data_IF_207142287712
#
_entry.id   IF_207142287712
#
_cell.length_a   1.000
_cell.length_b   1.000
_cell.length_c   1.000
_cell.angle_alpha   90.00
_cell.angle_beta   90.00
_cell.angle_gamma   90.00
#
_symmetry.space_group_name_H-M   'P 1'
#
loop_
_entity.id
_entity.type
_entity.pdbx_description
1 polymer ?
#
# COMPACT_ATOMS: atom_id res chain seq x y z
N UNK A 1 2.88 6.11 5.66
CA UNK A 1 1.35 5.28 5.71
C UNK A 1 0.51 5.65 4.58
N UNK A 2 0.78 6.24 4.58
CA UNK A 2 -0.57 6.68 3.16
C UNK A 2 0.00 5.73 1.73
N UNK A 3 1.28 6.05 1.63
CA UNK A 3 1.66 4.89 0.41
C UNK A 3 1.78 3.50 0.47
N UNK A 4 2.34 2.72 1.56
CA UNK A 4 2.18 1.61 2.34
C UNK A 4 0.86 1.62 1.63
N UNK A 5 -0.42 1.79 2.31
CA UNK A 5 -1.95 1.77 2.39
C UNK A 5 -2.25 1.64 0.58
N UNK A 6 -1.34 2.58 -0.27
CA UNK A 6 -1.74 2.53 -1.52
C UNK A 6 -1.32 1.40 -2.13
N UNK A 7 -0.21 1.09 -1.89
CA UNK A 7 0.60 -0.01 -2.63
C UNK A 7 0.04 -1.93 -1.87
N UNK A 8 -0.46 -1.64 -0.90
CA UNK A 8 -1.37 -3.15 -0.60
C UNK A 8 -2.10 -3.23 -1.18
N UNK A 9 -2.89 -2.08 -1.39
CA UNK A 9 -4.61 -1.72 -2.15
C UNK A 9 -4.25 -2.06 -2.82
N UNK A 10 -3.43 -1.61 -4.31
CA UNK A 10 -3.37 -1.91 -5.40
C UNK A 10 -2.82 -3.12 -5.62
N UNK A 11 -1.78 -3.87 -4.81
CA UNK A 11 -1.22 -5.32 -5.36
C UNK A 11 -2.76 -6.08 -4.82
N UNK A 12 -3.49 -5.73 -3.65
CA UNK A 12 -4.51 -7.07 -3.39
C UNK A 12 -5.47 -6.52 -3.94
N UNK A 13 -5.88 -5.67 -3.99
CA UNK A 13 -7.48 -5.44 -4.60
C UNK A 13 -7.30 -5.81 -5.65
N UNK A 14 -6.49 -5.08 -6.63
CA UNK A 14 -6.34 -4.73 -8.18
C UNK A 14 -5.68 -6.00 -8.58
N UNK A 15 -4.74 -5.93 -7.98
CA UNK A 15 -3.87 -7.17 -9.07
C UNK A 15 -4.05 -8.77 -8.35
N UNK A 16 -4.60 -8.94 -7.32
CA UNK A 16 -4.42 -10.59 -6.59
C UNK A 16 -6.41 -10.79 -7.11
N UNK A 17 -7.16 -9.95 -6.23
CA UNK A 17 -8.46 -9.88 -6.54
C UNK A 17 -9.19 -9.42 -7.95
N UNK A 18 -8.54 -8.45 -8.57
CA UNK A 18 -9.38 -8.23 -9.81
C UNK A 18 -10.98 -7.55 -9.29
N UNK A 19 -10.75 -6.78 -7.90
CA UNK A 19 -11.88 -6.22 -7.59
C UNK A 19 -10.57 -4.67 -7.31
N UNK A 20 -12.22 -3.46 -8.00
CA UNK A 20 -12.07 -1.84 -7.19
C UNK A 20 -10.82 -1.64 -6.11
N UNK A 21 -9.60 -0.79 -6.32
CA UNK A 21 -9.27 -0.52 -4.90
C UNK A 21 -10.58 0.22 -3.70
N UNK A 22 -9.57 -0.23 -2.61
CA UNK A 22 -10.94 0.42 -1.46
C UNK A 22 -10.84 1.97 -1.62
N UNK A 23 -9.61 2.43 -2.23
CA UNK A 23 -9.42 3.77 -2.12
C UNK A 23 -10.02 4.56 -2.92
N UNK A 24 -10.75 4.01 -4.10
CA UNK A 24 -11.82 4.30 -5.16
C UNK A 24 -12.89 4.29 -4.58
N UNK A 25 -13.19 3.60 -3.35
CA UNK A 25 -14.73 3.16 -2.72
C UNK A 25 -14.76 4.29 -1.96
N UNK A 26 -14.50 5.66 -1.86
CA UNK A 26 -14.74 6.07 -0.95
C UNK A 26 -13.79 7.02 -0.10
N UNK A 27 -12.57 6.37 0.36
CA UNK A 27 -11.42 6.76 0.72
C UNK A 27 -10.45 7.44 0.48
N UNK A 28 -10.38 7.50 -0.69
CA UNK A 28 -9.64 8.84 -1.50
C UNK A 28 -10.45 10.26 -0.88
N UNK A 29 -11.77 10.14 -1.25
CA UNK A 29 -12.61 11.65 -0.05
C UNK A 29 -12.08 11.48 1.15
N UNK A 30 -12.56 10.64 2.07
CA UNK A 30 -12.26 10.44 3.60
C UNK A 30 -10.71 10.84 3.88
N UNK A 31 -9.67 10.71 2.91
CA UNK A 31 -8.48 10.97 2.80
C UNK A 31 -7.94 12.57 2.05
N UNK A 32 -9.33 12.91 1.63
CA UNK A 32 -9.16 14.56 0.98
C UNK A 32 -8.17 14.23 0.12
N UNK A 33 -7.92 13.17 -1.27
CA UNK A 33 -7.50 13.28 -2.28
C UNK A 33 -8.28 12.89 -3.41
N UNK A 34 -7.64 12.97 -4.47
CA UNK A 34 -8.47 12.57 -5.64
C UNK A 34 -8.61 10.93 -5.69
N UNK A 35 -9.66 10.67 -6.26
CA UNK A 35 -10.15 9.32 -6.25
C UNK A 35 -9.33 8.39 -7.51
N UNK A 36 -7.72 9.29 -8.28
CA UNK A 36 -7.00 8.31 -8.76
C UNK A 36 -6.76 6.93 -8.68
N UNK A 37 -6.74 5.77 -8.78
CA UNK A 37 -6.41 4.47 -8.69
C UNK A 37 -4.82 4.18 -8.99
N UNK A 38 -4.16 4.71 -9.96
CA UNK A 38 -2.82 5.17 -10.31
C UNK A 38 -2.41 5.75 -9.26
N UNK A 39 -2.42 7.09 -8.74
CA UNK A 39 -2.17 7.78 -7.85
C UNK A 39 -1.70 6.87 -6.47
N UNK A 40 -0.50 6.31 -6.28
CA UNK A 40 0.25 5.67 -4.86
C UNK A 40 0.93 6.17 -4.83
N UNK A 41 1.57 7.30 -5.39
CA UNK A 41 2.77 8.34 -5.11
C UNK A 41 4.22 8.25 -5.36
N UNK A 42 4.21 6.51 -6.30
CA UNK A 42 5.16 6.28 -7.02
C UNK A 42 5.73 7.56 -7.77
N UNK A 43 7.35 7.46 -7.72
CA UNK A 43 7.85 8.23 -9.06
C UNK A 43 7.63 9.52 -8.21
N UNK A 44 7.18 10.34 -7.31
CA UNK A 44 6.37 11.80 -6.69
C UNK A 44 8.09 12.33 -6.44
N UNK A 45 8.49 13.46 -7.32
CA UNK A 45 8.89 14.28 -7.22
C UNK A 45 9.30 15.23 -6.12
N UNK A 46 10.15 16.40 -6.32
CA UNK A 46 10.48 17.67 -5.03
C UNK A 46 8.85 18.17 -4.69
N UNK A 47 8.67 18.62 -6.45
CA UNK A 47 7.18 19.30 -6.77
C UNK A 47 6.45 18.64 -6.24
N UNK A 48 5.75 17.23 -6.53
CA UNK A 48 4.92 16.82 -6.15
C UNK A 48 4.72 16.53 -4.91
N UNK A 49 6.13 16.56 -4.05
CA UNK A 49 6.04 16.68 -2.04
C UNK A 49 6.19 17.80 -1.81
N UNK A 50 6.07 18.47 -2.30
CA UNK A 50 5.99 20.28 -1.78
C UNK A 50 4.75 20.08 -1.71
N UNK A 51 3.57 20.25 -2.67
CA UNK A 51 2.54 20.34 -3.11
C UNK A 51 1.09 19.14 -2.12
N UNK A 52 1.82 17.97 -1.63
CA UNK A 52 1.14 16.95 -1.39
C UNK A 52 0.87 17.46 0.24
N UNK A 53 -0.65 17.16 0.82
CA UNK A 53 -0.54 17.75 1.85
C UNK A 53 -0.89 15.87 2.52
N UNK A 54 -0.51 16.16 3.97
CA UNK A 54 -0.71 14.91 4.37
C UNK A 54 -2.03 14.85 4.64
N UNK A 55 -3.08 13.60 4.68
CA UNK A 55 -4.26 13.34 5.38
C UNK A 55 -4.07 13.38 6.80
N UNK A 56 -5.20 13.42 7.14
CA UNK A 56 -6.09 13.55 8.81
C UNK A 56 -5.08 11.89 9.13
N UNK A 57 -4.38 12.07 10.04
CA UNK A 57 -4.28 11.08 10.39
C UNK A 57 -4.72 9.69 11.34
N UNK A 58 -5.83 10.09 11.39
CA UNK A 58 -7.33 9.33 12.22
C UNK A 58 -7.53 8.54 10.72
N UNK A 59 -7.89 9.29 10.10
CA UNK A 59 -8.24 8.61 8.70
C UNK A 59 -7.66 7.79 7.63
N UNK A 60 -5.53 8.48 8.37
CA UNK A 60 -4.88 7.33 7.35
C UNK A 60 -4.53 5.66 8.57
N UNK A 61 -4.92 5.87 9.80
CA UNK A 61 -4.91 4.62 10.54
C UNK A 61 -6.11 3.91 9.92
N UNK A 62 -7.32 4.67 10.11
CA UNK A 62 -8.91 3.49 9.74
C UNK A 62 -8.16 3.12 8.33
N UNK A 63 -7.95 4.08 7.35
CA UNK A 63 -7.41 3.55 5.75
C UNK A 63 -6.74 2.16 5.83
N UNK A 64 -5.24 2.34 6.15
CA UNK A 64 -4.68 1.38 6.60
C UNK A 64 -5.10 -0.18 7.50
N UNK A 65 -5.95 0.08 8.88
CA UNK A 65 -6.52 -0.92 9.04
C UNK A 65 -7.33 -1.54 8.16
N UNK A 66 -8.33 -0.93 7.18
CA UNK A 66 -9.35 -1.53 6.79
C UNK A 66 -8.36 -2.16 5.20
N UNK A 67 -7.87 -1.64 4.94
CA UNK A 67 -6.76 -2.67 3.99
C UNK A 67 -5.47 -3.76 4.29
N UNK A 68 -5.44 -2.91 5.63
CA UNK A 68 -5.01 -4.88 6.37
C UNK A 68 -5.88 -5.89 6.49
N UNK A 69 -7.05 -5.95 7.35
CA UNK A 69 -7.81 -6.51 7.29
C UNK A 69 -8.44 -7.53 5.77
N UNK A 70 -9.14 -6.59 4.82
CA UNK A 70 -9.30 -7.06 3.67
C UNK A 70 -8.12 -7.95 3.22
N UNK A 71 -6.47 -7.72 3.68
CA UNK A 71 -5.50 -8.31 2.78
C UNK A 71 -5.42 -9.63 3.76
N UNK A 72 -5.57 -9.83 4.85
CA UNK A 72 -5.86 -10.71 6.04
C UNK A 72 -7.04 -11.78 5.34
N UNK A 73 -7.75 -11.18 5.05
CA UNK A 73 -9.02 -11.62 4.57
C UNK A 73 -8.71 -12.69 3.54
N UNK A 74 -8.30 -11.96 2.31
CA UNK A 74 -7.60 -12.63 1.06
C UNK A 74 -6.54 -13.46 1.29
N UNK A 75 -5.78 -13.25 2.22
CA UNK A 75 -4.64 -14.31 2.65
C UNK A 75 -4.99 -15.52 3.65
N UNK A 76 -5.88 -15.61 4.42
CA UNK A 76 -6.37 -16.33 4.78
C UNK A 76 -7.42 -17.30 4.44
N UNK A 77 -7.84 -17.08 2.78
CA UNK A 77 -8.25 -17.68 1.75
C UNK A 77 -7.76 -18.59 1.32
N UNK A 78 -6.53 -18.69 1.15
CA UNK A 78 -6.18 -18.70 -0.05
C UNK A 78 -5.02 -19.96 0.10
N UNK A 79 -5.62 -21.39 -0.38
CA UNK A 79 -4.26 -22.52 -0.31
C UNK A 79 -3.27 -22.54 -0.69
N UNK A 80 -2.22 -23.44 -0.57
CA UNK A 80 -0.94 -23.51 -1.28
C UNK A 80 -1.11 -23.60 -2.33
N UNK A 81 -1.87 -24.43 -3.09
CA UNK A 81 -1.83 -24.39 -4.54
C UNK A 81 -2.09 -23.14 -5.33
N UNK A 82 -2.73 -22.15 -4.58
CA UNK A 82 -3.19 -20.96 -5.28
C UNK A 82 -2.22 -19.91 -4.76
N UNK A 83 -1.62 -20.40 -3.76
CA UNK A 83 -0.18 -19.03 -3.07
C UNK A 83 0.97 -19.39 -4.54
N UNK A 84 1.19 -20.55 -5.19
CA UNK A 84 2.36 -20.96 -5.65
C UNK A 84 1.89 -20.96 -7.18
N UNK A 85 0.54 -21.32 -7.58
CA UNK A 85 0.13 -21.00 -9.00
C UNK A 85 -1.10 -20.14 -9.83
N UNK A 86 -1.40 -18.76 -8.66
CA UNK A 86 -1.86 -18.08 -9.09
C UNK A 86 -1.01 -16.63 -9.50
N UNK A 87 -0.80 -16.51 -10.66
CA UNK A 87 -0.24 -15.53 -11.43
C UNK A 87 -0.99 -14.26 -11.15
N UNK A 88 0.28 -13.04 -10.47
CA UNK A 88 -0.22 -11.38 -10.78
C UNK A 88 1.01 -10.97 -11.62
N UNK A 89 -0.30 -9.75 -12.41
CA UNK A 89 0.95 -9.04 -13.53
C UNK A 89 1.57 -8.02 -12.73
N UNK A 90 3.02 -7.98 -12.69
CA UNK A 90 3.79 -6.62 -12.13
C UNK A 90 3.23 -5.75 -12.79
N UNK A 91 4.22 -4.51 -12.25
CA UNK A 91 4.08 -2.79 -12.80
C UNK A 91 5.02 -2.95 -14.30
N UNK A 92 5.94 -3.66 -14.36
CA UNK A 92 7.16 -3.95 -15.55
C UNK A 92 6.02 -4.90 -16.85
N UNK A 93 4.67 -5.53 -16.42
CA UNK A 93 4.75 -6.50 -17.30
C UNK A 93 5.03 -7.98 -17.66
N UNK A 94 5.84 -8.51 -16.13
CA UNK A 94 5.92 -9.58 -15.99
C UNK A 94 4.57 -10.20 -14.73
N UNK A 95 4.90 -11.34 -15.01
CA UNK A 95 4.29 -12.79 -14.18
C UNK A 95 5.19 -13.21 -12.41
N UNK A 96 4.06 -13.25 -11.36
CA UNK A 96 4.78 -13.83 -9.98
C UNK A 96 3.52 -14.22 -9.70
N UNK A 97 3.83 -15.16 -9.09
CA UNK A 97 2.66 -15.71 -8.12
C UNK A 97 2.25 -15.03 -6.95
N UNK A 98 1.39 -15.50 -6.46
CA UNK A 98 0.80 -14.89 -5.38
C UNK A 98 1.86 -14.67 -3.91
N UNK A 99 2.26 -15.70 -3.93
CA UNK A 99 2.44 -15.91 -2.85
C UNK A 99 4.25 -15.27 -3.07
N UNK A 100 4.68 -14.92 -4.16
CA UNK A 100 5.82 -13.59 -4.71
C UNK A 100 5.74 -12.03 -4.39
N UNK A 101 4.42 -12.13 -4.55
CA UNK A 101 3.66 -11.03 -4.45
C UNK A 101 3.86 -10.48 -3.03
N UNK A 102 3.33 -11.44 -2.15
CA UNK A 102 2.75 -11.12 -0.43
C UNK A 102 4.42 -10.99 -0.02
N UNK A 103 5.74 -12.08 -0.85
CA UNK A 103 6.94 -11.83 -0.47
C UNK A 103 7.38 -10.34 -0.59
N UNK A 104 7.11 -9.74 -2.08
CA UNK A 104 7.51 -8.69 -2.23
C UNK A 104 7.02 -7.55 -1.55
N UNK A 105 5.36 -7.62 -1.13
CA UNK A 105 4.92 -6.94 -0.26
C UNK A 105 5.33 -6.94 1.26
N UNK A 106 5.44 -8.02 1.62
CA UNK A 106 6.43 -7.62 2.98
C UNK A 106 7.75 -7.41 3.30
N UNK A 107 8.38 -6.81 2.21
CA UNK A 107 10.28 -6.28 1.99
C UNK A 107 9.54 -4.50 1.97
N UNK A 108 8.41 -4.40 1.02
CA UNK A 108 8.06 -2.99 0.96
C UNK A 108 7.67 -1.92 2.30
N UNK A 109 6.82 -3.01 3.12
CA UNK A 109 6.59 -2.61 4.23
C UNK A 109 7.53 -2.47 5.20
N UNK A 110 8.43 -3.37 5.41
CA UNK A 110 9.50 -3.19 6.09
C UNK A 110 10.31 -1.83 5.69
N UNK A 111 11.14 -1.97 4.29
CA UNK A 111 11.54 -0.77 3.95
C UNK A 111 10.94 0.88 4.01
N UNK A 112 9.54 0.71 3.93
CA UNK A 112 9.21 1.76 4.51
C UNK A 112 8.69 2.35 6.26
N UNK A 113 8.73 1.02 6.93
CA UNK A 113 8.59 1.03 8.04
C UNK A 113 10.02 1.82 8.71
N UNK A 114 11.52 1.24 8.14
CA UNK A 114 12.50 1.89 8.46
C UNK A 114 12.79 3.47 8.14
N UNK A 115 12.38 3.51 6.85
CA UNK A 115 12.01 5.03 6.65
C UNK A 115 11.38 5.77 6.89
N UNK A 116 10.32 5.56 7.67
CA UNK A 116 9.49 6.45 8.75
C UNK A 116 10.38 6.13 10.05
N UNK A 117 11.07 5.75 10.25
CA UNK A 117 11.52 5.46 11.42
C UNK A 117 12.68 6.23 11.87
N UNK A 118 14.10 6.15 10.51
CA UNK A 118 14.58 6.94 10.39
C UNK A 118 13.97 8.83 10.27
N UNK A 119 13.22 9.44 9.23
CA UNK A 119 12.54 10.32 9.21
C UNK A 119 12.28 10.90 10.99
N UNK A 120 11.72 10.11 11.62
CA UNK A 120 11.15 10.36 13.22
C UNK A 120 12.78 10.34 13.64
N UNK A 121 13.59 9.57 13.85
CA UNK A 121 14.65 9.92 14.23
C UNK A 121 15.69 11.35 14.30
N UNK A 122 15.75 11.69 12.65
CA UNK A 122 16.10 13.00 12.72
C UNK A 122 14.82 14.96 12.49
N UNK A 123 13.69 13.97 12.86
CA UNK A 123 12.75 15.10 13.73
C UNK A 123 13.23 15.37 14.98
N UNK A 124 13.49 14.52 15.43
CA UNK A 124 13.37 14.40 17.35
C UNK A 124 14.54 14.47 18.10
N UNK A 125 15.87 14.31 16.93
CA UNK A 125 17.07 13.92 17.43
C UNK A 125 17.47 12.34 18.77
N UNK A 126 18.52 12.04 18.84
CA UNK A 126 18.90 11.43 19.24
C UNK A 126 18.54 11.17 21.38
N UNK A 127 17.73 10.38 21.20
CA UNK A 127 17.56 10.86 23.42
C UNK A 127 15.91 11.05 23.49
N UNK A 128 14.98 11.41 22.64
CA UNK A 128 13.43 11.25 22.68
C UNK A 128 12.62 10.69 22.06
#
# INVERSE_FOLDING_TARGET
MWHYGRALDRWVQSRAKGEPQLYVQGWAERLGKDPDPDDVGFGYGVEELSNWRCPDKEALVEYATAIRNSTLEYLYSLDEETMLNKEVITRTGTTISVGAMFFHLLWEVNQHGGQAGYLRGMQRGLGQ
#
